data_IF_673342959432
#
_entry.id   IF_673342959432
#
_cell.length_a   1.000
_cell.length_b   1.000
_cell.length_c   1.000
_cell.angle_alpha   90.00
_cell.angle_beta   90.00
_cell.angle_gamma   90.00
#
_symmetry.space_group_name_H-M   'P 1'
#
loop_
_entity.id
_entity.type
_entity.pdbx_description
1 polymer ?
#
# COMPACT_ATOMS: atom_id res chain seq x y z
N UNK A 1 1.21 -5.24 -5.45
CA UNK A 1 -0.34 -4.94 -4.57
C UNK A 1 -1.19 -4.16 -5.86
N UNK A 2 -2.36 -4.56 -5.33
CA UNK A 2 -3.73 -3.88 -5.51
C UNK A 2 -4.07 -3.12 -4.34
N UNK A 3 -4.25 -1.61 -5.14
CA UNK A 3 -3.93 -0.19 -4.32
C UNK A 3 -5.42 0.44 -4.71
N UNK A 4 -6.00 0.94 -3.63
CA UNK A 4 -7.09 2.18 -4.49
C UNK A 4 -6.53 3.34 -4.08
N UNK A 5 -6.55 4.19 -4.94
CA UNK A 5 -5.74 5.79 -4.60
C UNK A 5 -7.70 6.27 -4.15
N UNK A 6 -7.34 7.16 -3.05
CA UNK A 6 -8.56 7.63 -2.47
C UNK A 6 -8.00 9.58 -2.29
N UNK A 7 -8.80 10.23 -2.64
CA UNK A 7 -9.01 11.36 -2.80
C UNK A 7 -10.02 11.85 -1.68
N UNK A 8 -9.75 12.20 -0.68
CA UNK A 8 -11.01 13.08 0.31
C UNK A 8 -11.11 14.62 0.02
N UNK A 9 -12.37 14.46 0.03
CA UNK A 9 -12.85 16.32 -0.17
C UNK A 9 -13.21 16.68 1.08
N UNK A 10 -13.10 18.10 0.95
CA UNK A 10 -14.39 18.82 2.47
C UNK A 10 -15.36 17.91 2.83
N UNK A 11 -15.68 17.79 4.38
CA UNK A 11 -14.84 18.39 5.04
C UNK A 11 -13.79 17.81 6.04
N UNK A 12 -13.37 16.46 5.19
CA UNK A 12 -12.37 15.62 5.92
C UNK A 12 -11.17 16.06 5.15
N UNK A 13 -9.82 16.37 6.54
CA UNK A 13 -8.61 16.32 6.06
C UNK A 13 -7.73 15.61 6.80
N UNK A 14 -7.95 15.01 7.29
CA UNK A 14 -6.94 13.62 8.43
C UNK A 14 -6.66 12.30 7.24
N UNK A 15 -6.10 12.13 6.03
CA UNK A 15 -6.13 10.82 5.73
C UNK A 15 -5.50 9.76 6.03
N UNK A 16 -4.40 10.57 6.88
CA UNK A 16 -3.14 9.60 7.70
C UNK A 16 -4.06 8.86 8.58
N UNK A 17 -4.91 9.41 9.41
CA UNK A 17 -5.35 9.02 10.45
C UNK A 17 -6.77 7.99 10.35
N UNK A 18 -7.07 7.92 8.89
CA UNK A 18 -8.12 7.32 8.36
C UNK A 18 -7.55 6.06 8.13
N UNK A 19 -6.01 6.02 7.13
CA UNK A 19 -5.61 4.77 6.92
C UNK A 19 -4.88 4.28 8.30
N UNK A 20 -4.70 4.54 9.20
CA UNK A 20 -4.23 4.18 10.90
C UNK A 20 -5.10 3.84 10.77
N UNK A 21 -6.39 4.12 11.22
CA UNK A 21 -7.99 3.86 11.63
C UNK A 21 -8.17 2.13 10.66
N UNK A 22 -7.85 2.12 9.49
CA UNK A 22 -7.95 0.70 9.10
C UNK A 22 -7.25 0.01 9.37
N UNK A 23 -5.59 0.47 9.40
CA UNK A 23 -4.78 -1.03 10.16
C UNK A 23 -4.67 -1.25 11.51
N UNK A 24 -5.44 -0.41 12.17
CA UNK A 24 -5.48 -0.41 13.95
C UNK A 24 -6.42 -1.65 13.97
N UNK A 25 -7.73 -1.33 12.93
CA UNK A 25 -8.90 -2.38 12.71
C UNK A 25 -8.40 -4.19 12.37
N UNK A 26 -7.94 -3.69 11.09
CA UNK A 26 -7.32 -4.84 10.85
C UNK A 26 -6.56 -5.48 11.81
N UNK A 27 -5.77 -5.23 12.37
CA UNK A 27 -4.91 -5.73 13.38
C UNK A 27 -5.91 -6.06 14.92
N UNK A 28 -6.70 -5.59 15.26
CA UNK A 28 -7.96 -6.07 16.13
C UNK A 28 -8.45 -7.57 15.50
N UNK A 29 -8.53 -7.25 14.77
CA UNK A 29 -9.71 -8.84 14.13
C UNK A 29 -8.51 -9.77 13.33
N UNK A 30 -7.40 -9.41 13.18
CA UNK A 30 -6.28 -10.35 12.80
C UNK A 30 -5.25 -10.82 13.43
N UNK A 31 -4.99 -9.72 14.69
CA UNK A 31 -3.52 -9.85 15.04
C UNK A 31 -2.10 -9.49 14.18
N UNK A 32 -2.77 -9.10 12.68
CA UNK A 32 -1.49 -9.02 11.81
C UNK A 32 -2.23 -9.21 10.57
N UNK A 33 -1.89 -9.32 9.75
CA UNK A 33 -2.00 -9.32 8.33
C UNK A 33 -3.18 -10.67 8.25
N UNK A 34 -4.24 -10.13 7.85
CA UNK A 34 -5.43 -10.61 7.23
C UNK A 34 -5.29 -11.67 6.01
N UNK A 35 -5.21 -12.68 5.85
CA UNK A 35 -5.63 -13.51 4.25
C UNK A 35 -7.07 -14.34 4.28
N UNK A 36 -7.18 -13.97 3.26
CA UNK A 36 -8.72 -14.14 2.81
C UNK A 36 -8.68 -15.19 1.18
N UNK A 37 -9.38 -15.99 1.01
CA UNK A 37 -9.38 -16.20 -0.55
C UNK A 37 -10.49 -15.30 -1.39
N UNK A 38 -10.21 -15.57 -2.60
CA UNK A 38 -10.79 -14.58 -3.27
C UNK A 38 -12.25 -15.18 -3.46
N UNK A 39 -12.97 -16.58 -3.58
CA UNK A 39 -13.96 -17.26 -3.48
C UNK A 39 -14.85 -16.84 -2.48
N UNK A 40 -13.62 -16.94 -1.20
CA UNK A 40 -14.56 -16.38 0.19
C UNK A 40 -15.34 -15.14 0.30
N UNK A 41 -14.18 -14.04 0.04
CA UNK A 41 -15.20 -12.70 0.32
C UNK A 41 -16.14 -12.55 -1.15
N UNK A 42 -16.24 -13.25 -2.45
CA UNK A 42 -17.15 -12.77 -2.92
C UNK A 42 -18.72 -13.76 -2.59
N UNK A 43 -18.64 -14.48 -1.58
CA UNK A 43 -19.63 -15.45 -1.07
C UNK A 43 -20.20 -14.69 0.40
N UNK A 44 -19.47 -13.25 0.30
CA UNK A 44 -19.51 -12.75 1.95
C UNK A 44 -19.56 -13.59 3.14
N UNK A 45 -18.16 -14.76 3.19
CA UNK A 45 -17.65 -15.28 3.75
C UNK A 45 -16.18 -15.37 4.41
N UNK A 46 -15.92 -15.21 5.75
CA UNK A 46 -14.62 -15.48 6.28
C UNK A 46 -14.18 -17.04 5.67
N UNK A 47 -12.85 -16.52 5.39
CA UNK A 47 -11.94 -17.57 5.26
C UNK A 47 -11.29 -18.27 6.43
N UNK A 48 -10.98 -19.97 6.50
CA UNK A 48 -10.79 -20.52 7.74
C UNK A 48 -9.90 -21.54 6.96
N UNK A 49 -8.86 -21.77 8.54
CA UNK A 49 -7.49 -22.14 8.43
C UNK A 49 -7.28 -23.70 7.59
N UNK A 50 -8.48 -24.69 7.57
CA UNK A 50 -8.94 -25.34 6.78
C UNK A 50 -9.02 -25.36 5.40
N UNK A 51 -9.66 -24.10 5.16
CA UNK A 51 -10.17 -24.10 4.01
C UNK A 51 -8.69 -23.22 2.80
N UNK A 52 -8.23 -22.47 3.44
CA UNK A 52 -6.57 -22.06 3.09
C UNK A 52 -6.15 -23.44 2.64
N UNK A 53 -5.63 -24.40 3.66
CA UNK A 53 -4.65 -25.32 3.80
C UNK A 53 -5.45 -26.62 2.64
N UNK A 54 -6.73 -26.04 2.70
CA UNK A 54 -7.43 -27.46 0.74
C UNK A 54 -7.35 -26.53 -0.47
N UNK A 55 -6.56 -25.24 0.11
CA UNK A 55 -6.27 -24.75 -1.79
C UNK A 55 -5.02 -25.11 -2.31
N UNK A 56 -5.36 -25.08 -3.52
CA UNK A 56 -4.08 -25.46 -4.59
C UNK A 56 -3.00 -24.54 -3.97
N UNK A 57 -3.45 -23.07 -3.68
CA UNK A 57 -2.24 -22.38 -2.83
C UNK A 57 -1.69 -22.32 -1.67
N UNK A 58 0.16 -22.18 -1.72
CA UNK A 58 0.38 -22.49 -0.38
C UNK A 58 0.91 -20.92 -0.19
N UNK A 59 0.16 -20.54 1.13
CA UNK A 59 0.81 -19.11 1.24
C UNK A 59 2.27 -18.93 1.61
N UNK A 60 2.34 -17.73 1.62
CA UNK A 60 4.21 -17.23 1.37
C UNK A 60 4.14 -16.55 2.84
N UNK A 61 2.95 -15.55 2.94
CA UNK A 61 3.47 -14.93 4.29
C UNK A 61 2.48 -15.44 5.46
N UNK A 62 3.02 -15.51 6.66
CA UNK A 62 2.49 -15.73 7.94
C UNK A 62 0.91 -14.70 8.75
N UNK A 63 -0.01 -15.05 8.32
CA UNK A 63 -1.32 -14.38 8.01
C UNK A 63 -2.29 -15.32 8.51
N UNK A 64 -3.33 -14.44 9.63
CA UNK A 64 -4.28 -15.22 10.13
C UNK A 64 -5.39 -15.55 8.63
N UNK A 65 -6.15 -16.53 9.03
CA UNK A 65 -7.42 -16.42 8.06
C UNK A 65 -8.18 -15.70 8.39
N UNK A 66 -8.74 -14.86 7.53
CA UNK A 66 -9.85 -14.07 8.12
C UNK A 66 -11.18 -13.13 7.20
N UNK A 67 -11.81 -12.13 7.33
CA UNK A 67 -12.59 -11.51 6.32
C UNK A 67 -12.33 -10.27 6.19
N UNK A 68 -11.51 -9.79 4.92
CA UNK A 68 -11.10 -8.35 4.77
C UNK A 68 -12.68 -7.60 4.50
N UNK A 69 -13.62 -7.71 4.48
CA UNK A 69 -14.75 -7.05 4.52
C UNK A 69 -15.51 -6.26 5.81
N UNK A 70 -14.49 -7.19 7.02
CA UNK A 70 -14.71 -5.98 8.13
C UNK A 70 -13.82 -5.26 8.44
N UNK A 71 -12.88 -5.06 7.64
CA UNK A 71 -11.68 -4.18 7.66
C UNK A 71 -11.43 -2.97 5.90
N UNK A 72 -11.73 -3.42 5.37
CA UNK A 72 -11.59 -2.51 4.12
C UNK A 72 -13.33 -2.17 3.70
N UNK A 73 -13.17 -0.77 3.65
CA UNK A 73 -14.33 0.29 3.83
C UNK A 73 -15.33 -0.68 2.57
N UNK A 74 -16.50 -0.41 2.19
CA UNK A 74 -17.30 -1.47 1.20
C UNK A 74 -16.61 -0.93 -0.28
N UNK A 75 -16.57 0.48 -0.29
CA UNK A 75 -16.07 0.98 -2.06
C UNK A 75 -15.04 0.28 -2.28
N UNK A 76 -13.47 0.18 -1.23
CA UNK A 76 -12.26 0.11 -1.74
C UNK A 76 -12.26 -1.13 -2.19
N UNK A 77 -12.97 -1.95 -1.41
CA UNK A 77 -13.46 -3.40 -1.83
C UNK A 77 -13.71 -3.77 -2.50
N UNK A 78 -15.12 -3.21 -3.11
CA UNK A 78 -15.76 -2.97 -4.53
C UNK A 78 -14.99 -2.62 -5.63
N UNK A 79 -14.04 -1.81 -5.94
CA UNK A 79 -12.74 -1.08 -6.72
C UNK A 79 -11.71 -2.33 -6.89
N UNK A 80 -11.16 -2.80 -5.60
CA UNK A 80 -10.20 -4.50 -5.61
C UNK A 80 -11.05 -5.27 -6.35
N UNK A 81 -12.21 -5.64 -5.71
CA UNK A 81 -12.89 -7.14 -7.08
C UNK A 81 -12.96 -6.89 -8.00
N UNK A 82 -13.53 -5.89 -8.46
CA UNK A 82 -14.13 -5.59 -9.75
C UNK A 82 -12.98 -5.19 -10.79
N UNK A 83 -11.45 -4.74 -9.68
CA UNK A 83 -10.38 -4.33 -10.53
C UNK A 83 -9.57 -6.01 -10.90
N UNK A 84 -9.67 -7.05 -10.02
CA UNK A 84 -9.61 -8.46 -10.08
C UNK A 84 -10.27 -9.36 -11.36
N UNK A 85 -11.62 -9.49 -11.35
CA UNK A 85 -12.12 -9.55 -12.49
C UNK A 85 -11.76 -8.90 -13.58
N UNK A 86 -11.63 -7.45 -13.94
CA UNK A 86 -10.75 -7.38 -14.98
C UNK A 86 -9.83 -7.40 -15.46
N UNK A 87 -8.90 -7.75 -14.27
CA UNK A 87 -7.54 -8.86 -14.48
C UNK A 87 -7.57 -10.12 -15.23
N UNK A 88 -8.52 -10.66 -14.61
CA UNK A 88 -8.86 -12.09 -14.93
C UNK A 88 -9.18 -12.22 -16.71
N UNK A 89 -9.76 -10.87 -17.40
CA UNK A 89 -9.76 -11.18 -19.14
C UNK A 89 -8.69 -10.91 -19.19
N UNK A 90 -7.32 -10.34 -19.14
CA UNK A 90 -6.20 -10.20 -19.16
C UNK A 90 -5.11 -11.07 -18.64
N UNK A 91 -5.56 -11.88 -18.01
CA UNK A 91 -4.51 -13.16 -17.48
C UNK A 91 -5.32 -13.77 -16.54
N UNK A 92 -6.58 -14.78 -17.52
CA UNK A 92 -7.22 -15.60 -16.82
C UNK A 92 -6.62 -16.86 -15.45
N UNK A 93 -7.74 -16.71 -14.52
CA UNK A 93 -7.25 -17.59 -13.15
C UNK A 93 -6.77 -16.25 -12.16
N UNK A 94 -6.83 -15.36 -12.58
CA UNK A 94 -6.80 -14.12 -11.62
C UNK A 94 -7.87 -14.01 -10.85
N UNK A 95 -8.94 -14.40 -11.16
CA UNK A 95 -10.11 -14.31 -10.46
C UNK A 95 -10.64 -16.01 -9.61
N UNK A 96 -9.56 -16.52 -9.48
CA UNK A 96 -9.86 -18.02 -9.13
C UNK A 96 -10.53 -17.76 -7.85
N UNK A 97 -11.29 -18.91 -7.12
CA UNK A 97 -12.10 -19.02 -6.08
C UNK A 97 -10.82 -19.22 -5.05
N UNK A 98 -9.30 -19.48 -5.21
CA UNK A 98 -8.54 -20.09 -4.50
C UNK A 98 -7.37 -18.90 -4.32
N UNK A 99 -7.48 -17.77 -5.15
CA UNK A 99 -6.67 -16.69 -5.24
C UNK A 99 -6.40 -16.14 -3.88
N UNK A 100 -4.94 -16.27 -3.24
CA UNK A 100 -5.03 -15.32 -1.82
C UNK A 100 -5.14 -13.82 -1.38
N UNK A 101 -5.82 -12.83 -1.54
CA UNK A 101 -5.88 -11.83 -0.81
C UNK A 101 -4.65 -11.95 0.48
N UNK A 102 -4.19 -10.63 0.11
CA UNK A 102 -3.23 -10.32 1.72
C UNK A 102 -3.38 -8.82 1.97
N UNK A 103 -4.21 -8.61 3.17
CA UNK A 103 -4.58 -7.32 3.73
C UNK A 103 -4.77 -7.10 5.18
N UNK A 104 -4.79 -5.94 5.37
CA UNK A 104 -4.48 -4.72 5.27
C UNK A 104 -3.16 -3.92 4.96
N UNK A 105 -2.86 -3.60 3.48
CA UNK A 105 -1.78 -2.82 2.86
C UNK A 105 -2.06 -1.58 3.01
N UNK A 106 -1.75 -0.08 4.23
CA UNK A 106 -2.00 0.94 4.22
C UNK A 106 -0.60 1.55 3.64
N UNK A 107 -0.68 2.52 2.15
CA UNK A 107 0.42 3.44 2.48
C UNK A 107 0.14 4.85 2.31
N UNK A 108 0.59 5.24 3.09
CA UNK A 108 0.87 7.25 3.35
C UNK A 108 1.76 7.69 2.77
N UNK A 109 0.96 8.25 1.81
CA UNK A 109 1.99 9.14 0.55
C UNK A 109 2.70 10.31 1.54
N UNK A 110 3.91 10.14 1.46
CA UNK A 110 4.54 11.47 2.79
C UNK A 110 4.35 12.57 2.24
N UNK A 111 4.58 13.99 3.07
CA UNK A 111 4.62 15.00 3.03
C UNK A 111 5.84 15.43 2.01
N UNK A 112 5.27 16.30 0.66
CA UNK A 112 6.38 16.98 0.16
C UNK A 112 7.15 17.53 0.97
N UNK A 113 8.35 17.93 0.90
CA UNK A 113 9.44 19.22 1.44
C UNK A 113 9.46 19.63 0.70
N UNK A 114 9.23 21.17 1.08
CA UNK A 114 9.60 22.47 0.10
C UNK A 114 11.20 22.59 -0.12
N UNK A 115 11.62 22.38 -0.87
CA UNK A 115 12.90 22.43 -1.65
C UNK A 115 12.92 23.11 -3.17
N UNK A 116 14.12 23.41 -2.77
CA UNK A 116 14.82 24.16 -4.12
C UNK A 116 15.58 23.16 -5.48
N UNK A 117 15.76 23.31 -6.36
CA UNK A 117 16.62 22.80 -7.47
C UNK A 117 17.95 21.64 -7.19
N UNK A 118 18.59 22.25 -5.98
CA UNK A 118 19.30 21.62 -5.34
C UNK A 118 19.18 20.29 -4.50
N UNK A 119 18.06 20.24 -4.09
CA UNK A 119 17.18 19.10 -3.11
C UNK A 119 17.40 20.40 -1.66
N UNK A 120 17.99 21.45 -1.33
CA UNK A 120 18.15 22.32 -0.62
C UNK A 120 16.56 22.04 0.51
N UNK A 121 16.47 22.40 1.44
CA UNK A 121 15.36 23.12 2.39
C UNK A 121 15.23 24.05 2.75
N UNK A 122 14.54 25.34 2.93
CA UNK A 122 14.61 26.57 3.47
C UNK A 122 15.47 26.94 4.51
N UNK A 123 15.81 25.66 5.10
CA UNK A 123 16.82 25.76 6.33
C UNK A 123 18.56 25.31 5.80
N UNK A 124 19.17 26.69 5.34
CA UNK A 124 20.72 26.12 4.84
C UNK A 124 21.39 25.35 5.14
N UNK A 125 22.11 24.74 4.64
CA UNK A 125 22.86 23.36 4.83
C UNK A 125 21.80 22.23 5.02
N UNK A 126 20.83 22.09 4.78
CA UNK A 126 19.69 20.76 5.03
C UNK A 126 19.27 20.45 3.74
N UNK A 127 19.63 19.20 3.53
CA UNK A 127 19.28 18.73 2.32
C UNK A 127 18.91 17.45 2.54
N UNK A 128 17.70 17.21 1.69
CA UNK A 128 16.48 15.73 1.87
C UNK A 128 16.81 15.07 0.56
N UNK A 129 16.91 14.16 0.29
CA UNK A 129 17.05 13.25 -0.58
C UNK A 129 16.23 12.13 -0.54
N UNK A 130 16.21 11.42 -1.66
CA UNK A 130 15.47 9.83 -1.43
C UNK A 130 13.71 10.26 -1.22
N UNK A 131 13.42 8.96 -0.88
CA UNK A 131 11.63 8.76 -0.84
C UNK A 131 11.41 9.65 0.38
N UNK A 132 11.89 10.44 1.15
CA UNK A 132 11.53 10.54 2.62
C UNK A 132 11.90 12.23 2.05
N UNK A 133 11.80 12.63 0.90
CA UNK A 133 11.66 14.38 -0.10
C UNK A 133 10.62 13.87 -0.32
N UNK A 134 9.74 13.38 -1.09
CA UNK A 134 8.55 13.39 -1.35
C UNK A 134 8.57 13.25 -2.87
N UNK A 135 9.94 13.89 -3.29
CA UNK A 135 9.90 14.20 -4.72
C UNK A 135 10.43 12.86 -5.74
N UNK A 136 11.21 11.93 -4.99
CA UNK A 136 11.31 10.64 -5.69
C UNK A 136 10.24 9.60 -5.01
N UNK A 137 10.06 8.24 -6.21
CA UNK A 137 9.23 7.18 -5.87
C UNK A 137 9.65 5.94 -6.27
N UNK A 138 11.14 5.69 -6.27
CA UNK A 138 11.91 4.61 -6.83
C UNK A 138 13.28 4.58 -6.60
N UNK A 139 13.48 3.47 -6.36
CA UNK A 139 15.35 3.31 -5.84
C UNK A 139 16.00 3.88 -6.77
N UNK A 140 15.64 3.94 -8.00
CA UNK A 140 16.58 4.69 -9.17
C UNK A 140 16.18 6.27 -8.78
N UNK A 141 15.74 6.72 -9.03
CA UNK A 141 15.55 8.02 -8.55
C UNK A 141 15.80 8.90 -7.06
N UNK A 142 15.34 7.85 -6.30
CA UNK A 142 16.43 8.02 -4.51
C UNK A 142 17.64 8.08 -4.80
N UNK A 143 18.37 7.12 -5.60
CA UNK A 143 19.55 7.21 -5.60
C UNK A 143 19.98 8.37 -6.77
N UNK A 144 19.88 8.70 -7.61
CA UNK A 144 19.99 9.78 -8.62
C UNK A 144 19.82 10.95 -7.73
N UNK A 145 18.80 11.32 -6.82
CA UNK A 145 19.06 12.49 -5.71
C UNK A 145 20.18 12.45 -5.10
N UNK A 146 20.54 11.48 -4.32
CA UNK A 146 22.30 11.24 -3.57
C UNK A 146 22.89 12.23 -4.09
N UNK A 147 23.23 11.26 -5.39
CA UNK A 147 24.49 11.47 -6.59
C UNK A 147 24.38 12.89 -6.69
N UNK A 148 23.82 13.70 -7.09
CA UNK A 148 23.11 14.96 -7.41
C UNK A 148 23.50 16.23 -6.79
N UNK A 149 22.93 15.66 -5.49
CA UNK A 149 23.28 16.47 -4.23
C UNK A 149 24.72 16.49 -3.67
N UNK A 150 25.55 15.04 -3.84
CA UNK A 150 26.76 14.95 -3.45
C UNK A 150 27.87 15.80 -4.13
N UNK A 151 27.56 15.95 -5.53
CA UNK A 151 28.05 16.43 -6.28
C UNK A 151 27.69 18.61 -6.75
N UNK A 152 26.72 18.24 -5.59
CA UNK A 152 26.12 20.05 -5.14
C UNK A 152 27.46 20.46 -4.47
N UNK A 153 27.39 19.52 -3.42
CA UNK A 153 27.94 19.68 -1.72
C UNK A 153 29.24 19.79 -2.29
N UNK A 154 30.09 19.35 -3.48
CA UNK A 154 31.42 19.41 -3.72
C UNK A 154 31.68 20.36 -4.79
N UNK A 155 31.05 21.09 -5.51
CA UNK A 155 31.10 22.13 -6.28
C UNK A 155 31.16 23.67 -5.33
N UNK A 156 30.72 23.37 -3.93
CA UNK A 156 30.53 24.46 -2.99
C UNK A 156 32.18 24.73 -2.16
N UNK A 157 32.39 23.53 -2.00
CA UNK A 157 33.89 23.59 -2.00
C UNK A 157 34.79 24.12 -2.29
N UNK A 158 35.20 24.51 -3.68
CA UNK A 158 36.29 24.61 -4.54
C UNK A 158 36.08 26.38 -4.88
#
# INVERSE_FOLDING_TARGET
ALLVAKHFTEPFKDSNGYGESIAKLSNMLGGGVIVQRFGDLVRGRRSVEKRIQGSFLQPTLDATPGDLSLVIPKRILDDIVEMIYALDKIAPGTANDDTLLYGVEVKFYNMEVELDSNLETSAKGLFVIGDGSGVTHSLSHASASGVHVARVLLEDRL
#
